data_IF_808783638333
#
_entry.id   IF_808783638333
#
_cell.length_a   1.000
_cell.length_b   1.000
_cell.length_c   1.000
_cell.angle_alpha   90.00
_cell.angle_beta   90.00
_cell.angle_gamma   90.00
#
_symmetry.space_group_name_H-M   'P 1'
#
loop_
_entity.id
_entity.type
_entity.pdbx_description
1 polymer ?
#
# COMPACT_ATOMS: atom_id res chain seq x y z
N UNK A 1 -6.03 -11.67 -22.21
CA UNK A 1 -5.62 -11.77 -20.89
C UNK A 1 -4.86 -10.58 -20.11
N UNK A 2 -5.16 -9.05 -20.03
CA UNK A 2 -4.29 -8.23 -19.54
C UNK A 2 -4.77 -8.11 -17.98
N UNK A 3 -4.18 -8.48 -16.89
CA UNK A 3 -3.84 -7.70 -15.48
C UNK A 3 -3.74 -5.92 -15.67
N UNK A 4 -4.34 -5.42 -15.04
CA UNK A 4 -3.65 -4.11 -14.96
C UNK A 4 -2.90 -4.20 -13.74
N UNK A 5 -1.66 -3.30 -14.24
CA UNK A 5 -0.58 -3.70 -12.93
C UNK A 5 -0.32 -1.88 -13.21
N UNK A 6 -0.09 -1.41 -11.82
CA UNK A 6 0.17 0.22 -10.99
C UNK A 6 2.00 -0.58 -10.59
N UNK A 7 2.86 -0.36 -12.11
CA UNK A 7 4.42 -0.47 -11.22
C UNK A 7 4.63 1.18 -10.97
N UNK A 8 5.34 0.39 -9.48
CA UNK A 8 5.98 1.58 -9.35
C UNK A 8 6.81 2.11 -9.45
N UNK A 9 7.79 1.48 -10.03
CA UNK A 9 8.99 1.66 -10.83
C UNK A 9 9.27 3.18 -11.90
N UNK A 10 7.83 3.41 -12.37
CA UNK A 10 7.29 4.55 -13.20
C UNK A 10 7.56 6.12 -12.59
N UNK A 11 7.40 6.40 -11.36
CA UNK A 11 7.41 6.85 -10.33
C UNK A 11 8.92 7.50 -10.31
N UNK A 12 9.39 8.58 -10.16
CA UNK A 12 10.80 9.23 -10.72
C UNK A 12 10.75 8.89 -8.70
N UNK A 13 11.25 8.09 -7.76
CA UNK A 13 11.22 8.34 -6.31
C UNK A 13 11.68 6.95 -6.01
N UNK A 14 12.88 7.06 -4.94
CA UNK A 14 12.96 5.91 -4.47
C UNK A 14 11.69 5.02 -3.85
N UNK A 15 12.04 3.83 -4.41
CA UNK A 15 10.95 2.59 -4.01
C UNK A 15 11.03 2.62 -2.81
N UNK A 16 11.94 2.82 -2.35
CA UNK A 16 12.33 2.70 -0.44
C UNK A 16 11.53 3.92 0.38
N UNK A 17 10.81 4.59 -0.19
CA UNK A 17 10.23 5.77 -0.03
C UNK A 17 9.02 5.89 -0.93
N UNK A 18 8.24 4.92 -1.20
CA UNK A 18 7.22 4.42 -1.95
C UNK A 18 6.23 3.93 -1.44
N UNK A 19 5.09 3.86 -1.08
CA UNK A 19 4.00 3.25 -0.34
C UNK A 19 2.99 2.99 -1.46
N UNK A 20 1.83 2.04 -1.87
CA UNK A 20 0.61 2.01 -2.84
C UNK A 20 -0.42 2.07 -1.46
N UNK A 21 -1.61 2.41 -1.34
CA UNK A 21 -2.61 2.18 -0.78
C UNK A 21 -3.49 1.48 -2.11
N UNK A 22 -4.17 0.53 -2.34
CA UNK A 22 -5.34 0.09 -3.25
C UNK A 22 -5.91 -1.23 -2.42
N UNK A 23 -6.86 -1.27 -2.96
CA UNK A 23 -8.00 -2.36 -2.72
C UNK A 23 -8.39 -3.64 -3.65
N UNK A 24 -7.47 -3.73 -4.44
CA UNK A 24 -6.98 -4.46 -5.43
C UNK A 24 -5.68 -5.14 -5.46
N UNK A 25 -5.17 -6.08 -4.46
CA UNK A 25 -4.01 -6.43 -4.29
C UNK A 25 -2.94 -7.04 -5.39
N UNK A 26 -4.14 -7.07 -6.68
CA UNK A 26 -3.60 -7.54 -8.10
C UNK A 26 -2.51 -6.70 -8.69
N UNK A 27 -3.48 -5.53 -8.64
CA UNK A 27 -2.11 -4.42 -9.26
C UNK A 27 -1.01 -3.50 -8.71
N UNK A 28 -0.83 -4.01 -7.51
CA UNK A 28 0.69 -3.83 -7.09
C UNK A 28 1.45 -5.34 -6.65
N UNK A 29 1.24 -5.94 -7.77
CA UNK A 29 2.15 -7.44 -7.70
C UNK A 29 3.57 -7.58 -7.39
N UNK A 30 4.49 -6.36 -8.69
CA UNK A 30 5.29 -6.38 -8.80
C UNK A 30 6.47 -5.76 -7.94
N UNK A 31 5.23 -4.78 -6.77
CA UNK A 31 6.19 -4.18 -5.94
C UNK A 31 4.96 -4.75 -4.32
N UNK A 32 4.96 -5.93 -4.15
CA UNK A 32 4.34 -6.16 -3.10
C UNK A 32 4.57 -5.96 -1.41
N UNK A 33 5.70 -5.37 -1.56
CA UNK A 33 6.87 -4.95 -0.29
C UNK A 33 6.18 -3.47 -0.24
N UNK A 34 5.38 -2.33 -0.88
CA UNK A 34 5.40 -1.33 -1.25
C UNK A 34 3.75 -1.05 -1.33
N UNK A 35 2.98 -2.46 -0.53
CA UNK A 35 1.31 -2.20 -1.31
C UNK A 35 0.76 -2.31 0.21
N UNK A 36 0.10 -1.52 0.32
CA UNK A 36 -0.75 -1.33 1.45
C UNK A 36 -2.40 -2.03 1.19
N UNK A 37 -2.78 -3.18 1.14
CA UNK A 37 -4.18 -3.26 1.30
C UNK A 37 -5.56 -2.89 1.30
N UNK A 38 -6.01 -1.95 1.35
CA UNK A 38 -7.46 -1.37 1.97
C UNK A 38 -8.51 -1.78 1.40
N UNK A 39 -9.52 -2.37 2.58
CA UNK A 39 -10.85 -2.73 2.33
C UNK A 39 -11.40 -1.70 1.32
N UNK A 40 -12.20 -2.10 0.20
CA UNK A 40 -13.58 -2.00 -0.76
C UNK A 40 -14.30 -0.77 0.11
N UNK A 41 -14.55 0.63 -0.42
CA UNK A 41 -15.64 1.05 0.48
C UNK A 41 -17.12 0.94 -0.38
N UNK A 42 -17.93 0.94 0.47
CA UNK A 42 -19.35 0.29 -0.26
C UNK A 42 -20.72 1.83 0.29
N UNK A 43 -20.40 2.57 0.48
CA UNK A 43 -21.42 3.69 0.88
C UNK A 43 -21.69 3.39 2.49
N UNK A 44 -20.75 2.96 2.83
CA UNK A 44 -21.38 2.71 4.69
C UNK A 44 -20.82 3.68 5.18
N UNK A 45 -21.48 4.82 5.78
CA UNK A 45 -21.09 5.96 6.49
C UNK A 45 -20.21 5.67 7.72
N UNK A 46 -20.53 4.57 8.25
CA UNK A 46 -20.05 4.09 9.17
C UNK A 46 -18.19 3.55 9.12
N UNK A 47 -18.04 3.40 7.85
CA UNK A 47 -16.69 2.86 7.40
C UNK A 47 -15.35 4.12 7.33
N UNK A 48 -14.34 3.17 8.76
CA UNK A 48 -13.61 4.14 9.43
C UNK A 48 -11.94 3.59 8.45
N UNK A 49 -12.07 3.09 7.29
CA UNK A 49 -10.77 2.37 7.13
C UNK A 49 -9.50 3.04 6.90
N UNK A 50 -9.76 4.39 6.24
CA UNK A 50 -9.11 5.30 5.79
C UNK A 50 -8.48 5.37 7.39
N UNK A 51 -9.22 5.95 8.53
CA UNK A 51 -8.78 6.26 9.59
C UNK A 51 -7.97 5.26 10.27
N UNK A 52 -8.00 4.27 10.42
CA UNK A 52 -7.34 2.59 10.73
C UNK A 52 -5.84 2.68 10.52
N UNK A 53 -5.68 2.90 9.36
CA UNK A 53 -4.64 3.30 8.33
C UNK A 53 -3.56 4.13 8.79
N UNK A 54 -4.03 5.40 9.80
CA UNK A 54 -2.69 6.55 10.19
C UNK A 54 -1.72 5.89 10.91
N UNK A 55 -2.33 4.70 12.08
CA UNK A 55 -1.23 4.58 13.03
C UNK A 55 0.15 3.77 12.58
N UNK A 56 -0.67 2.87 11.44
CA UNK A 56 0.58 2.36 10.03
C UNK A 56 1.05 3.50 9.20
N UNK A 57 0.50 4.43 8.79
CA UNK A 57 1.06 5.26 8.54
C UNK A 57 2.27 6.38 8.55
N UNK A 58 2.05 6.79 10.43
CA UNK A 58 2.61 7.24 11.05
C UNK A 58 4.19 5.91 11.29
N UNK A 59 4.04 5.01 11.58
CA UNK A 59 5.02 4.08 11.72
C UNK A 59 5.53 4.16 10.60
N UNK A 60 5.62 4.56 9.35
CA UNK A 60 6.60 4.05 8.24
C UNK A 60 7.29 5.98 7.84
N UNK A 61 6.57 6.92 8.72
CA UNK A 61 6.77 8.28 7.58
C UNK A 61 8.24 8.81 8.08
N UNK A 62 8.88 8.23 9.01
CA UNK A 62 10.38 8.33 9.42
C UNK A 62 10.84 7.36 8.81
N UNK A 63 10.69 6.06 8.49
CA UNK A 63 11.30 5.04 7.99
C UNK A 63 12.76 5.43 7.02
N UNK A 64 13.58 4.33 7.11
CA UNK A 64 14.54 4.63 5.80
C UNK A 64 14.42 3.88 4.56
N UNK A 65 13.34 2.63 4.39
CA UNK A 65 12.80 2.20 4.19
C UNK A 65 11.56 1.71 4.54
N UNK A 66 10.47 1.65 3.63
CA UNK A 66 9.03 1.22 4.21
C UNK A 66 8.73 0.14 3.25
N UNK A 67 10.24 -0.25 2.68
CA UNK A 67 9.33 -2.13 2.10
C UNK A 67 9.53 -3.18 3.57
N UNK A 68 10.30 -3.31 4.13
CA UNK A 68 10.66 -4.10 5.73
C UNK A 68 9.61 -4.29 6.33
N UNK A 69 8.87 -2.91 6.95
CA UNK A 69 7.94 -2.85 7.47
C UNK A 69 6.55 -2.78 6.80
N UNK A 70 6.42 -2.56 5.92
CA UNK A 70 5.37 -2.84 5.01
C UNK A 70 5.06 -4.54 4.81
N UNK A 71 5.98 -5.14 4.32
CA UNK A 71 6.00 -6.63 4.13
C UNK A 71 5.51 -7.19 5.31
N UNK A 72 6.30 -6.77 6.67
CA UNK A 72 5.91 -7.50 7.95
C UNK A 72 4.73 -7.50 8.10
N UNK A 73 4.07 -5.93 7.97
CA UNK A 73 2.34 -6.23 8.59
C UNK A 73 1.43 -6.96 7.20
N UNK A 74 2.12 -6.62 6.26
CA UNK A 74 1.12 -7.62 5.13
C UNK A 74 1.32 -8.29 3.88
N UNK A 75 2.76 -8.44 3.81
CA UNK A 75 2.91 -9.78 3.00
C UNK A 75 2.87 -11.00 3.48
N UNK A 76 1.97 -11.47 3.43
CA UNK A 76 1.71 -13.41 3.56
C UNK A 76 1.99 -13.70 2.50
#
# INVERSE_FOLDING_TARGET
DGSYQKDLTIIKADLAKLAIVDYTPEVFQQQVNNGIPIKSWSSDPSDISLLELIPFLETIADADDVGPIVANKFAS
#
